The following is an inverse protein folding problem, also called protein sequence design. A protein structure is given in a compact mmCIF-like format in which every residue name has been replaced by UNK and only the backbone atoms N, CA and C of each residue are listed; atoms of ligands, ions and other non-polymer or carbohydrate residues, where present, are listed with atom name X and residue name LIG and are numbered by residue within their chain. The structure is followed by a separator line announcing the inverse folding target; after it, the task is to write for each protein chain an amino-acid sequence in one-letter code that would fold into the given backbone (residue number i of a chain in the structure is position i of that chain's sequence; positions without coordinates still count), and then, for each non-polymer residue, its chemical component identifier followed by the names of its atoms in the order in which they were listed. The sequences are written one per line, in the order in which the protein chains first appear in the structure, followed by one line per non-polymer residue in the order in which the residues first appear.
data_IF_913651973031
#
_entry.id   IF_913651973031
#
_cell.length_a   1.000
_cell.length_b   1.000
_cell.length_c   1.000
_cell.angle_alpha   90.00
_cell.angle_beta   90.00
_cell.angle_gamma   90.00
#
_symmetry.space_group_name_H-M   'P 1'
#
loop_
_entity.id
_entity.type
_entity.pdbx_description
1 polymer ?
#
# COMPACT_ATOMS: atom_id res chain seq x y z
N UNK A 1 -12.39 -10.87 8.20
CA UNK A 1 -12.31 -9.94 7.12
C UNK A 1 -14.21 -10.03 7.48
N UNK A 2 -14.98 -10.56 7.14
CA UNK A 2 -16.71 -10.59 6.79
C UNK A 2 -17.00 -10.17 7.96
N UNK A 3 -16.61 -11.01 9.42
CA UNK A 3 -17.29 -10.74 10.29
C UNK A 3 -16.98 -9.16 10.60
N UNK A 4 -16.42 -8.50 10.16
CA UNK A 4 -16.10 -6.60 10.18
C UNK A 4 -17.75 -5.94 10.04
N UNK A 5 -18.35 -7.02 8.91
CA UNK A 5 -19.69 -6.66 8.61
C UNK A 5 -20.58 -6.05 9.57
N UNK A 6 -21.07 -7.11 10.63
CA UNK A 6 -21.68 -7.55 12.08
C UNK A 6 -21.09 -6.36 12.67
N UNK A 7 -20.21 -6.64 13.38
CA UNK A 7 -19.37 -5.44 13.86
C UNK A 7 -19.69 -3.86 13.59
N UNK A 8 -19.61 -3.31 12.42
CA UNK A 8 -19.52 -2.46 11.74
C UNK A 8 -21.12 -1.48 11.76
N UNK A 9 -22.37 -2.74 11.53
CA UNK A 9 -23.58 -2.73 12.04
C UNK A 9 -23.91 -2.54 13.05
N UNK A 10 -23.61 -3.23 13.93
CA UNK A 10 -23.60 -3.11 15.43
C UNK A 10 -23.20 -1.51 16.35
N UNK A 11 -21.54 -1.12 15.42
CA UNK A 11 -21.34 0.00 16.33
C UNK A 11 -21.74 0.95 15.77
N UNK A 12 -22.85 1.13 14.47
CA UNK A 12 -23.20 2.04 13.69
C UNK A 12 -24.68 2.11 14.24
N UNK A 13 -25.47 0.77 14.54
CA UNK A 13 -26.69 1.37 15.04
C UNK A 13 -26.90 1.60 16.59
N UNK A 14 -26.03 0.48 17.43
CA UNK A 14 -25.99 1.45 18.87
C UNK A 14 -25.10 1.93 19.59
N UNK A 15 -24.02 2.29 19.16
CA UNK A 15 -23.14 3.14 19.26
C UNK A 15 -23.04 4.51 18.91
N UNK A 16 -23.42 4.56 17.57
CA UNK A 16 -23.53 6.16 17.16
C UNK A 16 -23.68 6.98 18.08
N UNK A 17 -22.54 8.52 18.34
CA UNK A 17 -23.10 9.75 19.03
C UNK A 17 -23.51 8.84 20.75
N UNK A 18 -23.00 8.07 21.09
CA UNK A 18 -22.73 7.67 22.22
C UNK A 18 -21.07 7.73 22.89
N UNK A 19 -20.84 7.96 24.21
CA UNK A 19 -19.67 7.91 24.82
C UNK A 19 -18.39 7.39 24.11
N UNK A 20 -17.83 8.39 23.90
CA UNK A 20 -16.06 7.67 22.95
C UNK A 20 -15.70 6.29 23.29
N UNK A 21 -15.71 6.54 25.33
CA UNK A 21 -14.73 5.07 26.12
C UNK A 21 -15.94 4.23 25.75
N UNK A 22 -16.69 3.80 24.76
CA UNK A 22 -18.06 2.79 24.60
C UNK A 22 -17.14 2.28 23.28
N UNK A 23 -17.05 3.20 22.35
CA UNK A 23 -16.17 3.19 20.92
C UNK A 23 -14.90 2.65 21.29
N UNK A 24 -14.49 3.02 21.88
CA UNK A 24 -13.01 2.65 22.25
C UNK A 24 -12.82 0.62 22.85
N UNK A 25 -13.74 0.66 23.74
CA UNK A 25 -13.92 -0.77 24.42
C UNK A 25 -14.52 -1.82 23.32
N UNK A 26 -15.60 -0.97 23.05
CA UNK A 26 -15.93 -2.25 21.70
C UNK A 26 -14.85 -2.33 20.31
N UNK A 27 -14.18 -1.72 20.28
CA UNK A 27 -12.67 -1.49 19.43
C UNK A 27 -12.02 -2.66 19.49
N UNK A 28 -12.12 -2.07 21.46
CA UNK A 28 -10.71 -3.38 21.67
C UNK A 28 -11.50 -4.52 21.81
N UNK A 29 -12.21 -4.61 22.36
CA UNK A 29 -12.76 -5.71 22.37
C UNK A 29 -13.24 -6.83 21.31
N UNK A 30 -13.71 -6.26 20.25
CA UNK A 30 -13.96 -6.90 19.14
C UNK A 30 -12.66 -7.12 18.32
N UNK A 31 -11.47 -6.56 18.30
CA UNK A 31 -10.16 -6.39 17.64
C UNK A 31 -9.67 -7.70 18.05
N UNK A 32 -9.93 -7.71 19.37
CA UNK A 32 -8.83 -8.79 20.78
C UNK A 32 -9.54 -9.85 20.21
N UNK A 33 -10.86 -10.25 20.36
CA UNK A 33 -11.73 -11.39 19.75
C UNK A 33 -11.42 -11.30 18.48
N UNK A 34 -10.98 -11.04 17.63
CA UNK A 34 -10.56 -11.03 15.74
C UNK A 34 -8.78 -11.73 16.05
N UNK A 35 -8.57 -11.01 16.97
CA UNK A 35 -6.93 -11.31 17.02
C UNK A 35 -7.02 -12.98 17.98
N UNK A 36 -7.86 -13.44 18.49
CA UNK A 36 -7.58 -14.24 19.60
C UNK A 36 -8.41 -15.51 18.60
N UNK A 37 -9.36 -15.08 17.73
CA UNK A 37 -10.07 -16.40 16.80
C UNK A 37 -8.88 -16.78 15.88
N UNK A 38 -8.08 -16.43 14.92
CA UNK A 38 -7.23 -16.23 14.31
C UNK A 38 -5.52 -16.79 14.51
N UNK A 39 -5.10 -15.81 15.86
CA UNK A 39 -3.89 -16.22 16.21
C UNK A 39 -3.56 -17.22 17.70
N UNK A 40 -5.09 -17.37 18.48
CA UNK A 40 -4.98 -18.09 20.00
C UNK A 40 -3.89 -17.24 20.41
N UNK A 41 -3.04 -17.58 21.16
CA UNK A 41 -2.07 -17.20 21.94
C UNK A 41 -1.32 -16.16 21.52
N UNK A 42 -0.77 -16.14 20.18
CA UNK A 42 0.17 -15.27 19.69
C UNK A 42 -0.16 -13.96 19.35
N UNK A 43 -1.49 -13.43 19.54
CA UNK A 43 -1.93 -11.98 19.79
C UNK A 43 -1.58 -11.36 21.35
N UNK A 44 -0.63 -11.85 22.06
CA UNK A 44 0.12 -10.92 22.85
C UNK A 44 0.84 -10.58 22.29
N UNK A 45 1.55 -10.92 21.44
CA UNK A 45 2.70 -9.90 20.86
C UNK A 45 2.35 -8.72 20.07
N UNK A 46 0.98 -8.10 19.62
CA UNK A 46 0.49 -7.50 19.59
C UNK A 46 0.01 -6.82 20.40
N UNK A 47 -0.47 -7.01 21.95
CA UNK A 47 -0.64 -6.53 23.18
C UNK A 47 0.65 -6.06 23.78
N UNK A 48 1.89 -6.77 23.90
CA UNK A 48 2.95 -6.06 24.20
C UNK A 48 3.46 -4.62 23.65
N UNK A 49 3.42 -4.85 22.12
CA UNK A 49 3.50 -3.66 21.47
C UNK A 49 2.92 -2.20 21.64
N UNK A 50 1.31 -2.28 21.71
CA UNK A 50 0.98 -1.50 21.99
C UNK A 50 0.40 -1.24 23.58
N UNK A 51 1.09 -1.49 24.45
CA UNK A 51 1.50 -1.11 25.66
C UNK A 51 2.95 -0.69 26.15
N UNK A 52 3.44 -0.89 25.45
CA UNK A 52 4.96 -0.47 24.96
C UNK A 52 4.91 0.68 24.50
N UNK A 53 4.19 1.11 23.39
CA UNK A 53 4.20 2.07 22.90
C UNK A 53 3.42 3.11 23.67
N UNK A 54 1.89 2.86 23.96
CA UNK A 54 1.67 3.97 25.39
C UNK A 54 2.15 4.32 26.36
N UNK A 55 3.62 3.34 27.04
CA UNK A 55 4.48 3.46 27.97
C UNK A 55 5.33 4.87 27.45
N UNK A 56 5.34 4.16 26.21
CA UNK A 56 6.37 5.64 25.41
C UNK A 56 6.11 6.65 25.21
N UNK A 57 4.56 6.91 25.08
CA UNK A 57 4.30 8.49 25.08
C UNK A 57 3.72 9.20 26.10
N UNK A 58 3.68 8.31 26.66
CA UNK A 58 3.81 8.68 28.17
C UNK A 58 4.62 9.36 28.94
N UNK A 59 5.78 8.03 28.74
CA UNK A 59 7.26 8.79 29.69
C UNK A 59 7.83 9.02 29.08
N UNK A 60 7.76 9.23 27.83
CA UNK A 60 8.97 9.82 26.92
C UNK A 60 8.62 11.05 26.32
N UNK A 61 7.44 11.68 26.38
CA UNK A 61 6.84 12.48 25.61
C UNK A 61 6.63 12.75 24.28
N UNK A 62 7.12 14.61 24.05
CA UNK A 62 6.64 14.60 22.39
C UNK A 62 8.56 14.76 21.92
N UNK A 63 8.92 13.78 22.60
CA UNK A 63 10.82 14.22 22.33
C UNK A 63 10.71 13.30 20.65
N UNK A 64 11.83 13.94 19.96
CA UNK A 64 12.58 13.14 19.05
C UNK A 64 13.20 11.56 19.52
N UNK A 65 13.33 11.55 20.86
CA UNK A 65 13.68 10.67 20.99
C UNK A 65 12.70 9.56 21.28
N UNK A 66 11.53 10.10 21.64
CA UNK A 66 10.49 9.21 22.00
C UNK A 66 9.86 8.30 20.47
N UNK A 67 10.07 9.19 19.16
CA UNK A 67 10.00 8.71 17.92
C UNK A 67 11.16 7.52 17.69
N UNK A 68 11.94 8.03 17.11
CA UNK A 68 13.72 6.61 17.32
C UNK A 68 13.13 5.66 18.35
N UNK A 69 12.93 5.89 19.85
CA UNK A 69 12.43 4.04 20.46
C UNK A 69 11.75 4.01 19.68
N UNK A 70 10.49 4.16 19.75
CA UNK A 70 9.23 4.07 18.97
C UNK A 70 9.63 3.19 17.87
N UNK A 71 10.39 3.80 16.53
CA UNK A 71 10.93 3.05 15.29
C UNK A 71 11.53 2.14 15.72
N UNK A 72 12.36 2.40 16.08
CA UNK A 72 13.72 1.35 16.46
C UNK A 72 12.69 -0.19 17.19
N UNK A 73 12.40 0.04 18.26
CA UNK A 73 11.29 -0.60 18.85
C UNK A 73 10.33 -1.69 17.94
N UNK A 74 9.71 -0.84 17.18
CA UNK A 74 7.96 -1.58 16.52
C UNK A 74 9.08 -2.23 15.53
N UNK A 75 10.41 -1.69 14.82
CA UNK A 75 10.38 -2.56 13.53
C UNK A 75 11.33 -4.10 14.00
N UNK A 76 12.03 -3.50 14.96
CA UNK A 76 13.04 -4.76 15.45
C UNK A 76 11.52 -6.04 16.03
N UNK A 77 11.14 -5.26 16.40
CA UNK A 77 10.22 -6.56 16.86
C UNK A 77 9.55 -7.57 15.82
N UNK A 78 8.75 -6.58 14.71
CA UNK A 78 8.62 -7.05 13.37
C UNK A 78 9.58 -7.92 12.62
N UNK A 79 10.35 -7.79 12.82
CA UNK A 79 11.54 -8.81 11.78
C UNK A 79 11.75 -9.97 12.95
N UNK A 80 11.96 -9.68 14.56
CA UNK A 80 12.10 -11.16 15.17
C UNK A 80 10.83 -11.71 15.11
N UNK A 81 9.56 -11.12 14.99
CA UNK A 81 8.72 -12.08 14.64
C UNK A 81 8.68 -12.53 13.45
N UNK A 82 9.10 -12.10 12.44
CA UNK A 82 9.32 -12.79 10.65
C UNK A 82 10.71 -13.50 11.11
N UNK A 83 11.81 -13.08 11.75
CA UNK A 83 12.66 -14.77 12.00
C UNK A 83 12.48 -15.26 12.57
N UNK A 84 11.44 -15.46 13.42
CA UNK A 84 10.96 -16.58 14.61
C UNK A 84 10.03 -17.44 13.63
N UNK A 85 9.27 -17.20 12.72
CA UNK A 85 7.82 -17.12 11.81
C UNK A 85 8.20 -17.50 10.53
N UNK A 86 9.10 -17.29 9.93
CA UNK A 86 9.19 -17.37 8.45
C UNK A 86 9.06 -18.67 7.61
N UNK A 87 8.36 -19.01 7.14
CA UNK A 87 7.88 -20.32 6.12
C UNK A 87 8.26 -20.02 4.21
N UNK A 88 8.28 -21.29 3.72
CA UNK A 88 8.84 -21.22 2.29
C UNK A 88 7.39 -20.87 1.65
N UNK A 89 6.40 -20.93 2.23
CA UNK A 89 5.52 -20.65 1.63
C UNK A 89 4.58 -19.61 2.47
N UNK A 90 3.33 -18.95 1.75
CA UNK A 90 2.50 -17.97 1.92
C UNK A 90 1.41 -18.77 3.12
N UNK A 91 1.43 -18.03 4.58
CA UNK A 91 1.46 -18.38 5.56
C UNK A 91 0.58 -17.21 6.51
N UNK A 92 -0.51 -17.46 6.70
CA UNK A 92 -1.57 -16.24 7.41
C UNK A 92 -0.58 -16.33 9.11
N UNK A 93 0.12 -15.43 9.38
CA UNK A 93 1.26 -15.54 11.13
C UNK A 93 0.47 -14.40 11.71
N UNK A 94 0.49 -14.35 13.06
CA UNK A 94 -0.01 -13.01 14.01
C UNK A 94 0.81 -11.45 12.89
N UNK A 95 1.81 -12.22 12.43
CA UNK A 95 3.12 -10.98 12.10
C UNK A 95 2.76 -10.30 10.90
N UNK A 96 1.01 -10.87 10.12
CA UNK A 96 0.22 -10.30 8.97
C UNK A 96 -0.33 -9.07 9.44
N UNK A 97 -1.35 -9.04 10.24
CA UNK A 97 -1.57 -7.92 11.26
C UNK A 97 -0.75 -7.10 11.53
N UNK A 98 0.80 -7.60 12.73
CA UNK A 98 1.44 -6.97 12.91
C UNK A 98 2.43 -5.73 12.48
N UNK A 99 2.31 -6.15 11.20
CA UNK A 99 2.73 -5.56 10.28
C UNK A 99 2.21 -4.08 10.22
N UNK A 100 0.68 -4.40 9.85
CA UNK A 100 0.13 -3.12 9.83
C UNK A 100 0.11 -2.39 11.16
N UNK A 101 -0.12 -2.82 12.20
CA UNK A 101 0.21 -2.60 13.27
C UNK A 101 1.30 -1.49 13.84
N UNK A 102 2.98 -1.87 13.39
CA UNK A 102 4.03 -1.78 13.47
C UNK A 102 3.70 0.02 12.75
N UNK A 103 3.35 -0.17 11.69
CA UNK A 103 3.03 1.66 10.83
C UNK A 103 2.83 2.42 11.94
N UNK A 104 1.39 1.45 12.00
CA UNK A 104 0.11 2.60 12.95
C UNK A 104 0.79 3.11 13.82
N UNK A 105 1.60 2.18 14.76
CA UNK A 105 2.73 2.70 16.16
C UNK A 105 3.41 3.64 15.76
N UNK A 106 4.36 3.80 15.21
CA UNK A 106 5.34 4.25 14.55
C UNK A 106 4.79 5.96 13.62
N UNK A 107 3.87 5.75 13.12
CA UNK A 107 3.00 6.72 13.05
C UNK A 107 2.30 7.60 14.14
N UNK A 108 1.91 7.18 14.63
CA UNK A 108 1.32 8.09 16.28
C UNK A 108 2.30 8.27 16.87
N UNK A 109 3.31 7.95 16.87
CA UNK A 109 4.41 8.65 17.49
C UNK A 109 5.02 10.22 16.99
N UNK A 110 5.29 9.70 15.96
CA UNK A 110 5.80 10.95 15.08
C UNK A 110 4.45 11.79 14.62
N UNK A 111 3.00 11.78 14.62
CA UNK A 111 2.09 12.35 14.66
C UNK A 111 1.75 12.96 15.93
N UNK A 112 2.29 12.81 17.34
CA UNK A 112 2.16 12.76 18.86
C UNK A 112 3.28 13.87 18.73
N UNK A 113 3.96 13.64 18.34
CA UNK A 113 5.47 14.46 17.82
C UNK A 113 5.40 15.73 17.67
N UNK A 114 4.80 15.44 16.22
CA UNK A 114 4.01 17.05 15.61
C UNK A 114 3.17 17.93 16.10
N UNK A 115 2.33 17.34 16.88
CA UNK A 115 1.36 17.80 18.06
C UNK A 115 1.92 18.64 18.64
N UNK A 116 3.71 18.35 19.34
CA UNK A 116 4.31 19.71 20.02
C UNK A 116 4.21 20.80 19.55
N UNK A 117 4.55 20.84 18.57
CA UNK A 117 4.93 22.01 17.37
C UNK A 117 4.03 23.21 17.45
N UNK A 118 4.73 24.01 17.19
CA UNK A 118 3.58 25.48 16.79
C UNK A 118 2.82 24.95 15.45
N UNK A 119 1.78 25.48 15.26
CA UNK A 119 1.10 24.87 13.89
C UNK A 119 1.66 25.97 12.49
N UNK A 120 2.29 27.01 12.75
CA UNK A 120 2.79 27.72 11.91
C UNK A 120 4.03 27.25 11.04
N UNK A 121 4.78 26.48 12.42
CA UNK A 121 6.00 25.53 11.84
C UNK A 121 5.62 24.06 10.90
N UNK A 122 4.37 24.15 10.92
CA UNK A 122 3.85 22.44 10.24
C UNK A 122 3.59 22.75 9.09
N UNK A 123 3.54 21.89 8.11
CA UNK A 123 3.05 21.93 7.20
C UNK A 123 1.49 21.45 7.17
N UNK A 124 0.73 22.14 6.39
CA UNK A 124 -0.33 21.24 5.96
C UNK A 124 -1.17 20.17 6.71
N UNK A 125 -0.15 18.91 5.88
CA UNK A 125 -0.39 17.37 5.71
C UNK A 125 0.03 17.45 7.60
N UNK A 126 1.19 17.46 8.27
CA UNK A 126 1.47 17.34 9.71
C UNK A 126 0.57 17.76 10.60
N UNK A 127 -0.31 19.55 9.99
CA UNK A 127 -0.90 19.54 10.88
C UNK A 127 -2.72 19.17 10.78
N UNK A 128 -3.02 18.67 9.61
CA UNK A 128 -4.12 17.53 9.80
C UNK A 128 -3.86 16.29 10.50
N UNK A 129 -2.82 15.56 11.18
CA UNK A 129 -2.65 14.69 11.32
C UNK A 129 -2.20 14.38 12.77
N UNK A 130 -1.41 15.65 13.47
CA UNK A 130 -1.28 15.93 15.00
C UNK A 130 -1.82 15.35 15.51
N UNK A 131 -1.36 15.27 16.55
CA UNK A 131 -2.29 14.58 17.65
C UNK A 131 -1.60 15.11 18.99
N UNK A 132 -2.96 16.05 18.96
CA UNK A 132 -2.48 17.10 20.18
C UNK A 132 -2.83 17.04 21.77
N UNK A 133 -4.04 16.06 21.60
CA UNK A 133 -4.03 15.90 23.05
C UNK A 133 -2.96 14.28 23.37
N UNK A 134 -2.78 14.05 24.70
CA UNK A 134 -2.63 12.56 25.30
C UNK A 134 -2.79 11.97 25.54
N UNK A 135 -2.72 10.63 24.38
CA UNK A 135 -3.89 9.33 24.31
C UNK A 135 -4.03 8.79 25.56
N UNK A 136 -5.19 8.19 25.61
CA UNK A 136 -5.07 7.31 27.04
C UNK A 136 -4.97 5.97 26.71
N UNK A 137 -4.31 5.00 27.29
CA UNK A 137 -4.24 3.50 26.94
C UNK A 137 -5.24 3.10 26.31
N UNK A 138 -6.68 3.16 26.45
CA UNK A 138 -7.76 3.01 26.28
C UNK A 138 -7.81 3.56 24.37
N UNK A 139 -7.64 4.74 24.01
CA UNK A 139 -7.33 5.26 22.95
C UNK A 139 -6.78 4.45 21.83
N UNK A 140 -5.29 4.62 22.39
CA UNK A 140 -4.17 3.85 21.70
C UNK A 140 -4.53 2.48 21.39
N UNK A 141 -5.32 1.66 22.51
CA UNK A 141 -5.95 0.52 21.94
C UNK A 141 -6.76 0.43 21.20
N UNK A 142 -8.02 0.90 21.24
CA UNK A 142 -9.13 1.50 20.66
C UNK A 142 -8.92 1.53 18.96
N UNK A 143 -7.17 2.24 18.88
CA UNK A 143 -7.45 2.55 17.74
C UNK A 143 -6.05 1.40 16.73
N UNK A 144 -5.51 0.60 17.70
CA UNK A 144 -4.63 -0.46 17.14
C UNK A 144 -5.65 -1.39 17.15
N UNK A 145 -6.48 -1.76 17.66
CA UNK A 145 -7.88 -3.05 17.70
C UNK A 145 -8.91 -2.32 16.63
N UNK A 146 -9.12 -1.51 16.07
CA UNK A 146 -9.85 -1.03 15.51
C UNK A 146 -10.55 -2.61 14.65
N UNK A 147 -11.53 -3.36 14.82
CA UNK A 147 -12.38 -4.54 13.78
C UNK A 147 -11.72 -4.46 12.69
N UNK A 148 -12.09 -3.07 11.88
CA UNK A 148 -12.55 -2.78 10.62
C UNK A 148 -11.05 -2.67 9.67
N UNK A 149 -9.90 -2.91 10.58
CA UNK A 149 -8.85 -2.78 10.08
C UNK A 149 -7.51 -2.82 10.67
N UNK A 150 -8.02 -3.80 11.44
CA UNK A 150 -7.01 -4.61 12.51
C UNK A 150 -6.02 -6.28 11.63
N UNK A 151 -6.38 -6.96 10.45
CA UNK A 151 -6.28 -7.66 9.75
C UNK A 151 -5.32 -7.23 8.79
N UNK A 152 -5.65 -6.42 8.14
CA UNK A 152 -4.88 -6.48 6.70
C UNK A 152 -4.82 -4.53 6.25
N UNK A 153 -4.74 -4.05 7.27
CA UNK A 153 -5.78 -1.90 7.33
C UNK A 153 -6.68 -2.17 6.41
N UNK A 154 -6.94 -1.15 6.37
CA UNK A 154 -6.08 -0.13 5.53
C UNK A 154 -5.24 0.91 6.51
N UNK A 155 -4.46 1.93 6.07
CA UNK A 155 -3.81 2.70 7.21
C UNK A 155 -5.03 3.86 7.07
N UNK A 156 -4.94 4.06 8.67
CA UNK A 156 -5.72 5.93 9.18
C UNK A 156 -4.68 6.24 10.24
N UNK A 157 -4.80 7.48 10.63
CA UNK A 157 -4.41 8.36 11.30
C UNK A 157 -5.19 8.04 12.65
N UNK A 158 -4.32 8.01 13.91
CA UNK A 158 -5.31 8.46 15.41
C UNK A 158 -6.25 9.44 15.24
N UNK A 159 -6.11 10.74 14.67
CA UNK A 159 -7.04 11.73 14.47
C UNK A 159 -7.84 11.30 13.75
N UNK A 160 -8.21 10.27 12.98
CA UNK A 160 -9.33 10.23 11.94
C UNK A 160 -10.10 8.70 12.85
N UNK A 161 -9.60 8.22 13.51
CA UNK A 161 -10.00 7.52 14.52
C UNK A 161 -10.66 8.02 15.53
N UNK A 162 -10.30 9.07 16.30
CA UNK A 162 -10.52 10.18 17.17
C UNK A 162 -11.94 10.69 16.77
N UNK A 163 -11.67 11.26 15.14
CA UNK A 163 -13.24 11.65 14.61
C UNK A 163 -13.83 10.93 14.43
N UNK A 164 -14.00 9.73 14.31
CA UNK A 164 -15.00 8.24 14.22
C UNK A 164 -15.43 8.14 15.48
N UNK A 165 -14.56 8.13 16.47
CA UNK A 165 -14.95 7.64 17.87
C UNK A 165 -16.14 8.72 18.92
N UNK A 166 -16.00 9.91 18.39
CA UNK A 166 -16.73 11.22 18.58
C UNK A 166 -17.03 11.34 17.30
N UNK A 167 -18.25 10.62 16.47
CA UNK A 167 -19.47 10.49 15.52
C UNK A 167 -18.85 12.04 14.11
N UNK A 168 -17.81 12.10 14.34
CA UNK A 168 -17.61 13.35 13.46
C UNK A 168 -18.04 12.80 11.78
N UNK A 169 -17.04 11.66 11.76
CA UNK A 169 -16.65 11.02 9.99
C UNK A 169 -18.08 10.52 9.58
N UNK A 170 -18.94 11.63 9.48
CA UNK A 170 -20.51 11.93 8.88
C UNK A 170 -20.39 12.73 7.65
N UNK A 171 -20.86 12.62 6.74
CA UNK A 171 -21.57 13.16 4.94
C UNK A 171 -22.65 14.42 5.59
N UNK A 172 -23.53 14.05 6.87
CA UNK A 172 -24.36 14.75 7.30
C UNK A 172 -24.21 14.92 9.05
N UNK A 173 -23.65 16.48 9.47
CA UNK A 173 -23.45 16.56 11.05
C UNK A 173 -24.27 16.25 12.07
N UNK A 174 -23.76 15.21 13.01
CA UNK A 174 -25.11 14.62 13.59
C UNK A 174 -25.84 13.35 13.89
N UNK A 175 -25.96 13.39 12.38
CA UNK A 175 -26.84 12.01 11.27
C UNK A 175 -25.96 10.95 11.28
N UNK A 176 -25.98 9.25 11.17
CA UNK A 176 -25.32 8.61 10.65
C UNK A 176 -24.86 8.65 9.16
N UNK A 177 -23.68 8.17 8.65
CA UNK A 177 -23.35 8.19 8.00
C UNK A 177 -23.96 7.16 6.82
N UNK A 178 -24.21 8.39 5.09
CA UNK A 178 -24.92 7.75 4.15
C UNK A 178 -24.15 6.61 3.14
N UNK A 179 -23.60 5.50 4.36
CA UNK A 179 -22.07 4.95 3.74
C UNK A 179 -22.80 3.43 3.44
N UNK A 180 -24.13 3.02 3.94
CA UNK A 180 -24.05 1.62 3.36
C UNK A 180 -24.43 1.26 1.95
N UNK A 181 -24.75 1.87 1.36
CA UNK A 181 -24.86 1.36 -0.19
C UNK A 181 -23.30 1.56 -0.89
N UNK A 182 -22.41 2.37 -0.30
CA UNK A 182 -21.25 3.04 -0.77
C UNK A 182 -20.48 1.11 -0.07
N UNK A 183 -20.69 1.14 1.08
CA UNK A 183 -20.29 -0.27 1.60
C UNK A 183 -20.33 -1.34 0.80
N UNK A 184 -21.63 -1.81 0.70
CA UNK A 184 -22.15 -2.77 -0.32
C UNK A 184 -21.52 -2.72 -1.46
N UNK A 185 -21.34 -1.77 -2.35
CA UNK A 185 -20.57 -1.88 -3.52
C UNK A 185 -19.51 -2.46 -3.60
N UNK A 186 -18.81 -1.71 -2.31
CA UNK A 186 -17.23 -2.29 -1.95
C UNK A 186 -16.81 -4.09 -1.76
N UNK A 187 -18.02 -4.43 -0.53
CA UNK A 187 -18.21 -6.08 -0.76
C UNK A 187 -18.27 -6.95 -1.93
N UNK A 188 -20.00 -6.06 -2.35
CA UNK A 188 -19.75 -6.98 -3.71
C UNK A 188 -18.86 -7.10 -4.93
N UNK A 189 -17.63 -6.23 -5.62
CA UNK A 189 -16.96 -5.50 -6.01
C UNK A 189 -15.45 -6.91 -5.13
N UNK A 190 -15.08 -6.82 -3.96
CA UNK A 190 -14.26 -7.87 -3.46
C UNK A 190 -14.61 -9.28 -4.02
N UNK A 191 -16.32 -9.29 -3.62
CA UNK A 191 -16.76 -10.94 -3.76
C UNK A 191 -16.43 -10.83 -5.65
N UNK A 192 -16.26 -10.25 -6.53
CA UNK A 192 -16.35 -10.59 -7.83
C UNK A 192 -14.80 -10.89 -8.35
N UNK A 193 -13.90 -10.11 -7.60
CA UNK A 193 -12.29 -10.68 -7.40
C UNK A 193 -12.15 -11.47 -6.66
N UNK A 194 -12.66 -11.96 -5.57
CA UNK A 194 -12.94 -13.16 -5.14
C UNK A 194 -12.75 -14.72 -6.11
N UNK A 195 -14.24 -14.65 -6.53
CA UNK A 195 -14.55 -15.68 -7.61
C UNK A 195 -13.36 -16.10 -8.64
N UNK A 196 -13.20 -14.38 -8.89
CA UNK A 196 -12.21 -13.97 -9.84
C UNK A 196 -11.30 -15.34 -9.69
N UNK A 197 -10.07 -14.80 -8.93
CA UNK A 197 -8.94 -15.31 -8.18
C UNK A 197 -9.32 -16.83 -8.27
N UNK A 198 -10.20 -17.30 -7.33
CA UNK A 198 -10.23 -19.03 -6.77
C UNK A 198 -10.74 -19.87 -8.00
N UNK A 199 -11.33 -19.42 -9.44
CA UNK A 199 -11.29 -19.66 -10.24
C UNK A 199 -9.92 -20.02 -10.83
N UNK A 200 -9.58 -18.51 -11.47
CA UNK A 200 -8.42 -18.46 -12.53
C UNK A 200 -6.89 -19.00 -11.37
N UNK A 201 -6.68 -18.79 -10.23
CA UNK A 201 -6.20 -20.04 -9.17
C UNK A 201 -6.00 -21.35 -9.25
N UNK A 202 -6.93 -22.02 -10.16
CA UNK A 202 -6.90 -24.00 -10.49
C UNK A 202 -5.99 -24.01 -11.43
N UNK A 203 -5.92 -22.93 -13.01
CA UNK A 203 -4.57 -23.17 -14.00
C UNK A 203 -3.99 -21.75 -13.18
N UNK A 204 -3.58 -21.34 -12.65
CA UNK A 204 -2.39 -19.94 -13.06
C UNK A 204 -2.03 -20.03 -11.51
N UNK A 205 -1.07 -21.16 -10.59
CA UNK A 205 -0.46 -21.29 -9.39
C UNK A 205 0.96 -20.76 -9.63
N UNK A 206 1.35 -20.09 -8.41
CA UNK A 206 3.22 -20.19 -8.50
C UNK A 206 3.96 -21.47 -8.59
N UNK A 207 3.00 -22.30 -7.76
CA UNK A 207 3.79 -24.28 -8.14
C UNK A 207 4.32 -23.83 -9.48
N UNK A 208 3.34 -24.13 -10.32
CA UNK A 208 3.65 -24.31 -11.77
C UNK A 208 5.11 -23.40 -12.17
N UNK A 209 5.00 -22.12 -11.58
CA UNK A 209 5.90 -21.17 -12.40
C UNK A 209 7.75 -22.15 -12.19
N UNK A 210 7.73 -23.03 -10.61
CA UNK A 210 9.00 -23.90 -10.18
C UNK A 210 8.93 -25.19 -11.11
N UNK A 211 7.77 -25.48 -11.68
CA UNK A 211 7.59 -27.28 -12.16
C UNK A 211 8.50 -27.14 -13.74
N UNK A 212 8.58 -28.44 -13.99
CA UNK A 212 9.66 -28.84 -15.14
C UNK A 212 9.37 -28.88 -16.07
N UNK A 213 7.93 -29.09 -16.27
CA UNK A 213 6.88 -28.70 -17.58
C UNK A 213 6.97 -26.79 -17.63
N UNK A 214 6.75 -26.19 -16.78
CA UNK A 214 6.90 -24.65 -17.25
C UNK A 214 8.02 -24.56 -17.57
N UNK A 215 9.66 -24.87 -17.30
CA UNK A 215 10.89 -24.72 -17.71
C UNK A 215 11.34 -25.46 -19.03
N UNK A 216 10.51 -26.41 -19.78
CA UNK A 216 10.33 -27.25 -20.85
C UNK A 216 9.73 -26.11 -21.89
N UNK A 217 8.94 -25.20 -21.32
CA UNK A 217 7.98 -24.35 -22.29
C UNK A 217 8.64 -23.62 -23.12
N UNK A 218 8.46 -23.45 -24.53
CA UNK A 218 9.40 -22.07 -25.27
C UNK A 218 9.35 -20.69 -24.27
N UNK A 219 10.28 -19.60 -24.79
CA UNK A 219 10.75 -18.83 -23.79
C UNK A 219 9.57 -17.28 -23.53
N UNK A 220 8.38 -17.34 -24.62
CA UNK A 220 7.39 -16.95 -24.71
C UNK A 220 6.38 -17.11 -24.20
N UNK A 221 5.92 -18.64 -24.07
CA UNK A 221 5.14 -18.90 -22.88
C UNK A 221 5.11 -18.56 -21.66
N UNK A 222 6.82 -19.31 -20.99
CA UNK A 222 7.10 -18.77 -20.01
C UNK A 222 7.14 -17.31 -19.49
N UNK A 223 7.12 -16.19 -20.59
CA UNK A 223 6.91 -14.58 -20.33
C UNK A 223 5.32 -14.41 -20.33
N UNK A 224 4.30 -14.58 -21.15
CA UNK A 224 3.24 -14.88 -21.02
C UNK A 224 2.70 -15.45 -19.81
N UNK A 225 3.20 -16.52 -19.38
CA UNK A 225 2.80 -17.20 -17.81
C UNK A 225 2.63 -16.45 -16.82
N UNK A 226 4.23 -15.50 -16.69
CA UNK A 226 4.36 -14.53 -15.86
C UNK A 226 3.60 -13.49 -15.56
N UNK A 227 3.12 -12.90 -16.91
CA UNK A 227 2.41 -11.72 -17.18
C UNK A 227 0.72 -12.19 -16.37
N UNK A 228 0.01 -13.20 -16.83
CA UNK A 228 -1.15 -13.41 -16.19
C UNK A 228 -1.08 -14.19 -14.85
N UNK A 229 -0.11 -14.71 -14.02
CA UNK A 229 0.01 -15.24 -13.01
C UNK A 229 0.37 -13.85 -12.37
N UNK A 230 1.20 -12.61 -12.33
CA UNK A 230 1.46 -11.36 -11.91
C UNK A 230 0.48 -10.98 -11.89
N UNK A 231 -0.95 -10.87 -12.68
CA UNK A 231 -2.03 -10.29 -12.24
C UNK A 231 -2.98 -10.88 -11.37
N UNK A 232 -3.29 -12.20 -11.50
CA UNK A 232 -3.75 -13.16 -11.25
C UNK A 232 -3.54 -13.10 -9.23
N UNK A 233 -2.41 -13.51 -9.07
CA UNK A 233 -1.97 -13.40 -7.77
C UNK A 233 -1.97 -12.02 -6.66
N UNK A 234 -2.01 -11.12 -7.54
CA UNK A 234 -2.78 -9.87 -7.08
C UNK A 234 -4.36 -9.95 -6.14
N UNK A 235 -5.46 -10.69 -7.31
CA UNK A 235 -6.58 -10.10 -6.65
C UNK A 235 -7.21 -11.00 -5.67
N UNK A 236 -6.14 -11.87 -4.39
CA UNK A 236 -5.97 -11.89 -3.57
C UNK A 236 -6.24 -10.97 -2.38
N UNK A 237 -5.28 -10.23 -2.76
CA UNK A 237 -4.92 -8.91 -1.97
C UNK A 237 -6.48 -7.78 -2.61
N UNK A 238 -6.24 -7.77 -3.17
CA UNK A 238 -7.48 -7.02 -3.84
C UNK A 238 -9.24 -7.25 -3.50
N UNK A 239 -8.84 -8.27 -2.87
CA UNK A 239 -10.43 -9.10 -2.85
C UNK A 239 -10.65 -8.49 -1.24
N UNK A 240 -9.05 -8.63 -0.76
CA UNK A 240 -8.89 -8.63 1.03
C UNK A 240 -9.11 -6.74 1.08
N UNK A 241 -8.52 -5.85 0.48
CA UNK A 241 -8.50 -4.44 1.05
C UNK A 241 -9.99 -4.16 0.73
N UNK A 242 -10.97 -4.79 -0.78
CA UNK A 242 -12.12 -4.30 -1.01
C UNK A 242 -13.26 -4.32 0.08
N UNK A 243 -13.51 -5.59 0.75
CA UNK A 243 -14.19 -6.06 1.48
C UNK A 243 -13.72 -5.06 2.55
N UNK A 244 -12.53 -4.71 3.23
CA UNK A 244 -12.04 -4.21 4.80
C UNK A 244 -12.57 -2.83 4.28
N UNK A 245 -12.27 -2.15 3.16
CA UNK A 245 -12.29 -0.83 3.15
C UNK A 245 -14.24 -0.50 3.25
N UNK A 246 -14.81 -1.92 2.40
CA UNK A 246 -16.62 -1.51 2.67
C UNK A 246 -16.89 -1.57 4.45
N UNK A 247 -16.04 -2.58 5.15
CA UNK A 247 -16.25 -2.34 6.89
C UNK A 247 -16.20 -0.82 6.93
N UNK A 248 -14.65 -0.03 7.05
CA UNK A 248 -14.42 1.02 7.45
C UNK A 248 -15.82 1.90 6.88
N UNK A 249 -16.18 2.00 5.58
CA UNK A 249 -16.69 2.55 4.77
C UNK A 249 -18.29 2.65 5.92
N UNK A 250 -18.84 1.73 6.11
CA UNK A 250 -19.84 1.24 6.40
C UNK A 250 -20.17 1.94 7.86
N UNK A 251 -19.23 1.99 9.02
CA UNK A 251 -18.82 2.41 10.08
C UNK A 251 -18.81 4.54 10.03
N UNK A 252 -18.48 4.73 8.67
CA UNK A 252 -17.84 6.08 8.61
C UNK A 252 -16.68 6.41 8.69
N UNK A 253 -15.69 5.78 8.48
CA UNK A 253 -13.97 5.89 8.75
C UNK A 253 -13.87 6.26 7.28
N UNK A 254 -14.03 5.89 6.42
CA UNK A 254 -14.20 6.22 4.81
C UNK A 254 -14.52 7.40 4.39
N UNK A 255 -14.90 8.11 5.19
CA UNK A 255 -15.49 9.33 4.80
C UNK A 255 -14.31 10.37 4.74
N UNK A 256 -14.37 11.15 3.54
CA UNK A 256 -12.96 12.38 3.54
C UNK A 256 -14.07 13.82 2.91
N UNK A 257 -14.70 14.18 3.32
CA UNK A 257 -15.54 15.21 2.89
C UNK A 257 -16.51 15.28 1.50
N UNK A 258 -16.56 16.30 0.61
CA UNK A 258 -17.21 16.04 -0.29
C UNK A 258 -16.55 16.64 -1.82
N UNK A 259 -17.16 16.04 -2.52
CA UNK A 259 -16.64 15.95 -4.26
C UNK A 259 -17.04 17.81 -4.72
N UNK A 260 -16.36 18.39 -5.90
CA UNK A 260 -16.90 19.36 -6.51
C UNK A 260 -18.16 19.33 -6.86
N UNK A 261 -18.80 18.67 -6.72
CA UNK A 261 -20.64 18.48 -6.80
C UNK A 261 -21.48 18.49 -5.84
N UNK A 262 -20.30 18.34 -4.68
CA UNK A 262 -21.70 17.91 -3.30
C UNK A 262 -21.72 16.55 -3.00
N UNK A 263 -21.04 15.51 -3.37
CA UNK A 263 -21.58 13.93 -3.27
C UNK A 263 -20.66 13.58 -2.06
N UNK A 264 -20.72 13.08 -0.99
CA UNK A 264 -19.95 12.85 -0.17
C UNK A 264 -19.10 11.63 -0.54
N UNK A 265 -17.70 11.47 -0.48
CA UNK A 265 -16.37 10.86 -0.33
C UNK A 265 -16.25 9.99 0.61
N UNK A 266 -16.32 8.42 -0.46
CA UNK A 266 -16.25 7.62 1.17
C UNK A 266 -14.86 6.67 0.21
N UNK A 267 -13.44 7.39 0.21
CA UNK A 267 -12.42 7.06 0.34
C UNK A 267 -11.21 7.51 0.98
N UNK A 268 -11.71 7.60 2.36
CA UNK A 268 -10.01 8.32 3.24
C UNK A 268 -9.52 6.93 3.26
N UNK A 269 -10.07 5.65 3.09
CA UNK A 269 -9.85 4.19 3.49
C UNK A 269 -9.77 3.41 2.37
N UNK A 270 -9.27 4.21 1.23
CA UNK A 270 -9.13 3.19 -0.10
C UNK A 270 -8.02 3.15 -0.33
N UNK A 271 -7.77 1.37 -0.07
CA UNK A 271 -6.53 1.12 -0.99
C UNK A 271 -5.94 0.56 -2.04
N UNK A 272 -7.65 0.70 -2.64
CA UNK A 272 -7.29 -0.23 -3.90
C UNK A 272 -8.71 0.99 -5.09
N UNK A 273 -8.63 1.58 -5.81
CA UNK A 273 -8.66 2.02 -7.44
C UNK A 273 -8.72 0.92 -8.31
N UNK A 274 -9.73 0.35 -8.23
CA UNK A 274 -10.26 -0.95 -9.19
C UNK A 274 -9.92 -0.42 -10.61
N UNK A 275 -10.54 0.95 -11.14
CA UNK A 275 -10.38 0.79 -12.87
C UNK A 275 -9.15 1.47 -12.93
N UNK A 276 -8.15 2.04 -12.21
CA UNK A 276 -6.57 2.77 -12.39
C UNK A 276 -6.34 1.58 -12.57
N UNK A 277 -6.25 0.54 -11.42
CA UNK A 277 -5.76 -0.80 -11.16
C UNK A 277 -5.82 -1.19 -13.17
N UNK A 278 -6.92 -1.43 -13.33
CA UNK A 278 -7.08 -2.65 -14.50
C UNK A 278 -7.00 -1.68 -15.99
N UNK A 279 -6.81 -0.74 -15.85
CA UNK A 279 -6.65 0.30 -17.02
C UNK A 279 -5.53 1.12 -17.42
N UNK A 280 -4.78 1.27 -16.11
CA UNK A 280 -3.52 2.02 -16.56
C UNK A 280 -1.92 1.11 -17.06
N UNK A 281 -1.64 2.09 -18.19
CA UNK A 281 -0.67 1.35 -18.85
C UNK A 281 0.75 1.55 -18.19
N UNK A 282 1.03 2.12 -17.29
CA UNK A 282 1.99 2.64 -16.41
C UNK A 282 1.43 2.36 -14.90
N UNK A 283 3.39 2.02 -15.03
CA UNK A 283 3.47 1.39 -13.34
C UNK A 283 2.80 2.43 -12.07
N UNK A 284 3.63 3.47 -12.59
CA UNK A 284 3.23 4.81 -11.44
C UNK A 284 1.91 5.01 -11.16
N UNK A 285 1.06 4.48 -12.34
CA UNK A 285 -0.54 4.62 -12.23
C UNK A 285 -0.96 3.27 -11.16
N UNK A 286 -0.30 1.81 -11.21
CA UNK A 286 -0.42 0.53 -10.28
C UNK A 286 0.08 1.29 -9.20
N UNK A 287 0.74 2.06 -8.77
CA UNK A 287 1.15 2.53 -7.34
C UNK A 287 0.65 3.37 -7.16
N UNK A 288 -0.27 3.85 -7.36
CA UNK A 288 -1.08 4.95 -7.41
C UNK A 288 -2.38 4.82 -6.92
N UNK A 289 -2.93 3.13 -7.48
CA UNK A 289 -4.37 2.69 -6.90
C UNK A 289 -3.94 1.45 -6.08
N UNK A 290 -3.00 0.91 -6.03
CA UNK A 290 -2.49 -0.17 -4.94
C UNK A 290 -1.60 -0.38 -4.01
N UNK A 291 -2.41 -0.48 -2.94
CA UNK A 291 -2.43 -0.50 -1.06
C UNK A 291 -2.33 1.45 -0.79
N UNK A 292 -2.72 2.06 -1.28
CA UNK A 292 -2.83 3.29 -1.75
C UNK A 292 -2.55 3.66 -0.01
N UNK A 293 -3.39 3.56 0.80
CA UNK A 293 -3.24 4.13 2.46
C UNK A 293 -1.87 4.05 2.83
N UNK A 294 -0.71 2.52 2.75
CA UNK A 294 0.35 2.28 2.64
C UNK A 294 1.08 3.24 2.00
N UNK A 295 1.23 3.40 1.12
CA UNK A 295 1.84 4.34 0.61
C UNK A 295 1.84 5.72 0.26
N UNK A 296 0.81 6.05 1.05
CA UNK A 296 0.58 7.68 1.48
C UNK A 296 1.31 7.79 3.09
N UNK A 297 1.15 6.67 3.57
CA UNK A 297 1.85 6.39 4.71
C UNK A 297 3.66 6.99 4.84
N UNK A 298 4.14 5.74 3.71
CA UNK A 298 5.59 5.65 3.65
C UNK A 298 5.92 7.04 2.70
N UNK A 299 4.86 7.66 2.06
CA UNK A 299 4.99 9.43 1.31
C UNK A 299 5.51 10.15 2.81
N UNK A 300 4.28 10.14 3.72
CA UNK A 300 4.24 11.51 4.93
C UNK A 300 5.42 10.87 5.74
N UNK A 301 5.52 9.70 6.49
CA UNK A 301 6.38 9.50 7.54
C UNK A 301 7.97 9.42 7.45
N UNK A 302 8.36 8.59 6.02
CA UNK A 302 9.55 8.41 5.51
C UNK A 302 9.94 9.43 4.46
N UNK A 303 8.93 9.12 3.30
CA UNK A 303 9.76 10.04 2.11
C UNK A 303 10.23 11.66 2.24
N UNK A 304 8.71 12.20 2.68
CA UNK A 304 8.84 13.62 2.82
C UNK A 304 9.76 14.23 3.90
N UNK A 305 9.89 13.25 5.05
CA UNK A 305 10.73 13.58 6.01
C UNK A 305 12.43 13.58 5.81
N UNK A 306 12.99 12.84 4.91
CA UNK A 306 13.90 12.27 4.35
C UNK A 306 14.32 13.51 3.56
N UNK A 307 13.75 14.82 3.26
CA UNK A 307 13.46 16.05 2.28
C UNK A 307 15.01 16.62 2.65
N UNK A 308 15.60 16.37 4.09
CA UNK A 308 17.07 17.04 4.21
C UNK A 308 17.90 16.47 3.54
N UNK A 309 18.17 15.25 3.17
CA UNK A 309 19.21 15.51 1.81
C UNK A 309 19.42 15.52 0.77
N UNK A 310 18.45 16.51 0.41
CA UNK A 310 18.49 17.30 -0.57
C UNK A 310 18.48 16.76 -2.21
N UNK A 311 18.27 15.15 -2.30
CA UNK A 311 18.13 14.40 -3.18
C UNK A 311 17.14 12.86 -3.37
N UNK A 312 16.14 14.06 -4.20
CA UNK A 312 15.01 13.37 -4.36
C UNK A 312 14.93 11.61 -4.94
N UNK A 313 15.72 11.46 -5.46
CA UNK A 313 16.13 10.01 -5.38
C UNK A 313 16.68 9.08 -4.60
N UNK A 314 17.05 9.64 -3.65
CA UNK A 314 17.74 9.17 -2.44
C UNK A 314 16.92 8.38 -2.00
N UNK A 315 16.09 9.76 -1.78
CA UNK A 315 14.63 9.81 -0.72
C UNK A 315 13.96 9.15 -0.92
N UNK A 316 13.78 8.42 -2.07
CA UNK A 316 12.98 7.17 -3.15
C UNK A 316 12.95 6.41 -2.86
N UNK A 317 14.49 5.84 -2.82
CA UNK A 317 15.26 4.53 -2.86
C UNK A 317 15.71 4.51 -1.70
N UNK A 318 15.45 5.23 -1.04
CA UNK A 318 15.59 4.72 0.96
C UNK A 318 14.22 4.68 1.57
N UNK A 319 12.68 4.85 1.25
CA UNK A 319 11.91 4.60 1.20
C UNK A 319 11.19 3.26 0.51
N UNK A 320 11.69 3.21 -0.49
CA UNK A 320 11.56 1.88 -1.35
C UNK A 320 12.11 0.55 -0.38
N UNK A 321 13.54 0.67 0.07
CA UNK A 321 14.23 0.12 1.13
C UNK A 321 13.64 0.12 2.37
N UNK A 322 12.87 0.99 3.13
CA UNK A 322 12.11 0.78 4.54
C UNK A 322 11.03 -0.68 4.05
N UNK A 323 10.18 -0.29 2.66
CA UNK A 323 9.00 -1.05 2.91
C UNK A 323 9.77 -2.41 1.99
N UNK A 324 10.80 -2.71 1.57
CA UNK A 324 11.14 -4.21 1.47
C UNK A 324 11.47 -4.63 2.64
N UNK A 325 12.59 -3.81 3.79
CA UNK A 325 12.75 -4.59 5.18
C UNK A 325 11.38 -4.44 5.70
N UNK A 326 9.98 -3.76 6.01
CA UNK A 326 9.25 -3.66 6.36
C UNK A 326 8.89 -5.03 5.64
N UNK A 327 8.14 -5.48 4.85
CA UNK A 327 7.81 -6.56 4.20
C UNK A 327 8.29 -8.30 4.58
N UNK A 328 9.76 -7.59 4.76
CA UNK A 328 10.22 -9.00 5.80
C UNK A 328 11.94 -8.97 5.41
N UNK A 329 12.33 -10.83 5.62
CA UNK A 329 13.67 -10.26 5.46
C UNK A 329 13.73 -11.20 4.07
N UNK A 330 12.88 -12.04 3.38
CA UNK A 330 13.69 -12.81 2.28
C UNK A 330 13.80 -11.54 1.46
N UNK A 331 14.97 -11.82 0.79
CA UNK A 331 15.81 -11.57 -0.68
C UNK A 331 14.71 -11.02 -1.67
N UNK A 332 14.04 -11.55 -1.77
CA UNK A 332 12.63 -11.25 -3.20
C UNK A 332 11.97 -10.36 -3.13
N UNK A 333 11.92 -9.41 -1.77
CA UNK A 333 11.50 -8.27 -1.25
C UNK A 333 12.09 -7.31 -2.04
N UNK A 334 13.25 -7.00 -1.44
CA UNK A 334 14.38 -6.19 -1.96
C UNK A 334 14.50 -5.91 -3.43
N UNK A 335 14.74 -7.42 -4.12
CA UNK A 335 14.58 -7.51 -5.58
C UNK A 335 13.35 -6.61 -5.90
N UNK A 336 12.26 -7.07 -5.66
CA UNK A 336 10.71 -6.31 -6.34
C UNK A 336 11.36 -5.11 -6.23
N UNK A 337 11.11 -4.17 -4.87
CA UNK A 337 11.36 -2.80 -4.81
C UNK A 337 12.64 -2.30 -5.56
N UNK A 338 13.51 -3.36 -6.11
CA UNK A 338 14.47 -2.56 -6.67
C UNK A 338 13.94 -2.56 -7.65
N UNK A 339 13.42 -3.75 -8.55
CA UNK A 339 12.95 -3.31 -9.94
C UNK A 339 11.75 -2.31 -10.07
N UNK A 340 10.65 -2.18 -9.16
CA UNK A 340 10.17 -0.89 -8.78
C UNK A 340 10.78 0.04 -9.16
N UNK A 341 11.42 0.54 -8.55
CA UNK A 341 12.56 2.19 -8.23
C UNK A 341 13.06 2.09 -9.69
N UNK A 342 13.67 0.94 -10.30
CA UNK A 342 14.41 1.35 -11.78
C UNK A 342 13.61 1.53 -12.90
N UNK A 343 12.40 0.81 -12.86
CA UNK A 343 11.04 0.49 -13.63
C UNK A 343 10.43 2.14 -13.61
N UNK A 344 10.32 2.80 -12.57
CA UNK A 344 9.71 3.79 -12.64
C UNK A 344 10.79 5.17 -12.98
N UNK A 345 12.11 5.14 -12.72
CA UNK A 345 13.12 6.06 -13.55
C UNK A 345 13.02 5.80 -15.04
N UNK A 346 12.84 4.64 -15.79
CA UNK A 346 13.15 4.08 -16.97
C UNK A 346 11.74 4.94 -17.60
N UNK A 347 10.65 4.67 -16.97
CA UNK A 347 9.09 5.16 -17.42
C UNK A 347 9.29 6.52 -17.58
N UNK A 348 9.41 7.05 -16.24
CA UNK A 348 9.78 8.73 -16.69
C UNK A 348 10.21 9.34 -17.55
N UNK A 349 11.98 8.62 -17.76
CA UNK A 349 12.94 9.52 -18.75
C UNK A 349 11.67 8.69 -20.72
N UNK A 350 11.02 7.58 -20.31
CA UNK A 350 10.28 7.26 -21.70
C UNK A 350 9.19 8.16 -21.82
N UNK A 351 8.56 8.52 -20.72
CA UNK A 351 7.49 9.67 -20.93
C UNK A 351 7.98 10.50 -21.55
N UNK A 352 9.33 12.00 -20.83
CA UNK A 352 9.85 12.50 -20.85
C UNK A 352 10.50 13.04 -22.59
N UNK A 353 10.90 11.69 -23.04
CA UNK A 353 11.54 11.35 -24.38
C UNK A 353 10.15 11.25 -25.52
N UNK A 354 9.34 10.96 -25.07
CA UNK A 354 7.98 10.92 -25.70
C UNK A 354 7.48 12.13 -26.02
N UNK A 355 7.75 12.72 -24.85
CA UNK A 355 6.53 14.04 -24.99
C UNK A 355 8.06 15.34 -25.21
N UNK A 356 9.39 15.52 -25.24
CA UNK A 356 9.88 16.21 -25.77
C UNK A 356 10.65 16.36 -26.86
N UNK A 357 10.31 15.02 -27.76
CA UNK A 357 10.48 14.66 -28.89
C UNK A 357 9.44 14.85 -30.43
N UNK A 358 9.84 15.71 -30.81
CA UNK A 358 8.48 15.93 -32.07
C UNK A 358 7.89 14.97 -32.77
N UNK A 359 8.82 14.24 -33.70
CA UNK A 359 8.51 13.13 -34.42
C UNK A 359 7.85 12.04 -32.79
N UNK A 360 8.33 11.43 -31.90
CA UNK A 360 7.67 10.43 -31.18
C UNK A 360 6.20 11.00 -30.49
N UNK A 361 6.21 12.40 -30.43
CA UNK A 361 4.85 13.41 -30.10
C UNK A 361 4.05 13.22 -31.05
N UNK A 362 3.73 13.81 -32.21
CA UNK A 362 3.68 13.31 -33.39
C UNK A 362 3.10 11.90 -33.76
N UNK A 363 3.97 11.17 -33.70
CA UNK A 363 3.85 9.32 -33.57
C UNK A 363 2.43 9.07 -32.55
N UNK A 364 2.90 9.58 -31.17
CA UNK A 364 1.88 8.66 -29.92
C UNK A 364 0.49 10.13 -30.09
N UNK A 365 0.56 10.99 -30.81
CA UNK A 365 -0.97 11.89 -31.29
C UNK A 365 -1.97 11.18 -32.34
N UNK A 366 -1.31 10.58 -33.06
CA UNK A 366 -2.11 9.48 -33.97
C UNK A 366 -3.53 8.58 -33.63
N UNK A 367 -4.29 9.06 -33.77
CA UNK A 367 -5.27 8.37 -33.32
C UNK A 367 -5.81 7.27 -33.37
N UNK A 368 -5.63 6.56 -34.54
CA UNK A 368 -5.62 5.13 -34.48
C UNK A 368 -4.79 4.85 -33.87
N UNK A 369 -3.66 5.13 -33.82
CA UNK A 369 -2.34 4.22 -33.55
C UNK A 369 -2.29 3.66 -31.61
N UNK A 370 -3.59 4.94 -31.40
CA UNK A 370 -3.38 4.94 -29.94
C UNK A 370 -4.28 3.47 -29.00
N UNK A 371 -4.86 2.81 -29.47
CA UNK A 371 -5.12 1.45 -29.53
C UNK A 371 -4.18 0.95 -29.03
N UNK A 372 -3.39 0.70 -30.35
CA UNK A 372 -2.31 -0.33 -30.56
C UNK A 372 -0.89 0.10 -29.05
N UNK A 373 -1.12 1.18 -29.17
CA UNK A 373 -0.01 1.68 -27.98
C UNK A 373 -0.55 1.48 -26.60
N UNK A 374 -1.33 1.51 -26.50
CA UNK A 374 -2.23 1.00 -24.91
C UNK A 374 -2.11 -0.60 -25.31
N UNK A 375 -2.39 -1.35 -25.91
CA UNK A 375 -2.41 -2.78 -25.81
C UNK A 375 -0.69 -2.79 -25.51
N UNK A 376 0.07 -2.11 -26.60
CA UNK A 376 1.58 -2.72 -26.06
C UNK A 376 1.87 -2.46 -24.93
N UNK A 377 1.71 -0.83 -24.10
CA UNK A 377 2.12 -0.22 -22.61
C UNK A 377 1.07 -1.25 -21.69
N UNK A 378 0.26 -1.33 -22.40
CA UNK A 378 -0.25 -2.54 -21.20
C UNK A 378 0.41 -4.08 -21.17
N UNK A 379 0.83 -4.83 -21.77
CA UNK A 379 1.59 -5.98 -22.22
C UNK A 379 3.01 -5.97 -21.25
N UNK A 380 3.39 -4.72 -21.63
CA UNK A 380 4.33 -4.24 -20.72
C UNK A 380 4.42 -4.16 -19.80
N UNK A 381 3.58 -3.49 -19.57
CA UNK A 381 3.36 -3.19 -17.36
C UNK A 381 2.81 -4.15 -17.08
N UNK A 382 1.90 -5.40 -17.74
CA UNK A 382 1.69 -6.76 -17.00
C UNK A 382 2.38 -7.45 -16.91
N UNK A 383 3.36 -7.81 -18.09
CA UNK A 383 4.37 -8.44 -17.91
C UNK A 383 5.89 -8.08 -16.78
N UNK A 384 6.04 -6.74 -16.46
CA UNK A 384 6.80 -6.64 -16.11
C UNK A 384 6.40 -5.96 -14.37
N UNK A 385 5.27 -6.14 -14.00
CA UNK A 385 4.39 -6.10 -13.02
C UNK A 385 5.08 -7.62 -12.67
N UNK A 386 4.37 -8.66 -13.38
CA UNK A 386 4.61 -10.01 -12.97
C UNK A 386 6.11 -10.14 -12.97
N UNK A 387 7.15 -9.92 -13.56
CA UNK A 387 8.51 -10.41 -13.41
C UNK A 387 8.19 -9.45 -12.18
N UNK A 388 8.33 -8.62 -11.16
CA UNK A 388 8.52 -8.35 -10.24
C UNK A 388 8.26 -9.02 -9.02
N UNK A 389 7.18 -9.14 -9.27
CA UNK A 389 6.32 -10.31 -8.22
C UNK A 389 6.97 -11.10 -8.20
N UNK A 390 7.35 -12.04 -9.24
CA UNK A 390 8.16 -13.66 -8.88
C UNK A 390 8.70 -13.73 -7.42
N UNK A 391 10.31 -12.81 -7.18
CA UNK A 391 10.77 -12.70 -6.27
C UNK A 391 9.80 -12.66 -5.05
N UNK A 392 8.93 -11.47 -5.22
CA UNK A 392 8.44 -11.41 -3.60
C UNK A 392 7.22 -12.32 -3.20
N UNK A 393 6.59 -13.04 -4.17
CA UNK A 393 5.97 -14.27 -4.27
C UNK A 393 6.52 -15.71 -3.80
N UNK A 394 7.29 -15.78 -4.39
CA UNK A 394 8.00 -17.21 -4.15
C UNK A 394 9.09 -17.23 -3.07
N UNK A 395 9.30 -16.34 -2.06
CA UNK A 395 10.18 -16.09 -1.21
C UNK A 395 11.72 -16.64 -1.17
N UNK A 396 11.87 -17.70 -1.38
CA UNK A 396 12.80 -18.59 -1.09
C UNK A 396 13.72 -18.26 -2.41
N UNK A 397 15.64 -18.24 -2.42
CA UNK A 397 16.29 -17.71 -3.45
C UNK A 397 16.29 -18.71 -4.70
N UNK A 398 16.17 -20.05 -4.23
CA UNK A 398 16.59 -21.36 -5.13
C UNK A 398 15.23 -21.08 -6.20
N UNK A 399 13.57 -20.42 -5.62
CA UNK A 399 12.91 -20.67 -6.61
C UNK A 399 12.50 -19.74 -7.18
N UNK A 400 12.56 -18.44 -7.24
CA UNK A 400 12.69 -17.25 -7.86
C UNK A 400 13.17 -17.27 -8.91
N UNK A 401 14.76 -17.71 -8.32
CA UNK A 401 16.20 -17.61 -9.11
C UNK A 401 16.18 -18.66 -10.18
N UNK A 402 15.24 -20.21 -9.74
CA UNK A 402 15.33 -20.60 -11.16
C UNK A 402 14.08 -20.28 -12.24
N UNK A 403 12.93 -19.67 -11.53
CA UNK A 403 12.06 -18.83 -12.59
C UNK A 403 13.02 -17.50 -13.61
N UNK A 404 13.83 -16.74 -13.11
CA UNK A 404 14.75 -15.88 -13.13
C UNK A 404 15.70 -15.83 -14.30
N UNK A 405 16.40 -17.55 -13.95
CA UNK A 405 16.95 -17.98 -15.15
C UNK A 405 16.63 -18.06 -16.06
N UNK A 406 15.25 -19.19 -16.11
CA UNK A 406 14.46 -19.62 -17.21
C UNK A 406 14.07 -18.72 -18.09
N UNK A 407 14.27 -17.01 -18.18
CA UNK A 407 13.92 -16.42 -18.85
C UNK A 407 14.91 -15.24 -18.57
N UNK A 408 16.17 -15.95 -18.46
CA UNK A 408 17.64 -14.98 -19.00
C UNK A 408 17.78 -13.21 -17.94
N UNK A 409 16.86 -13.46 -16.91
CA UNK A 409 16.62 -12.09 -16.35
C UNK A 409 16.24 -10.83 -17.48
N UNK A 410 15.55 -11.15 -18.24
CA UNK A 410 14.85 -10.10 -19.67
C UNK A 410 14.32 -9.38 -18.85
N UNK A 411 13.93 -8.97 -17.77
CA UNK A 411 13.13 -7.55 -17.20
C UNK A 411 14.29 -6.49 -16.48
N UNK A 412 15.46 -7.51 -15.77
CA UNK A 412 16.74 -6.67 -15.61
C UNK A 412 17.72 -6.50 -16.65
N UNK A 413 18.14 -7.20 -17.23
CA UNK A 413 18.87 -7.12 -18.83
C UNK A 413 18.06 -5.93 -19.85
N UNK A 414 16.07 -5.74 -19.82
CA UNK A 414 15.85 -5.17 -20.63
C UNK A 414 16.00 -3.45 -19.83
N UNK A 415 15.21 -3.33 -18.31
CA UNK A 415 14.99 -1.88 -17.57
C UNK A 415 16.55 -1.43 -17.26
N UNK A 416 17.78 -1.86 -17.08
CA UNK A 416 18.79 -1.48 -17.19
C UNK A 416 20.13 -1.19 -18.48
N UNK A 417 19.52 -1.77 -19.90
CA UNK A 417 20.21 -1.30 -20.93
C UNK A 417 19.28 -0.02 -21.35
N UNK A 418 17.69 0.39 -20.52
CA UNK A 418 17.04 1.26 -21.16
C UNK A 418 17.58 2.64 -20.17
N UNK A 419 17.77 2.33 -18.87
CA UNK A 419 18.42 3.07 -17.91
C UNK A 419 19.70 3.91 -18.67
N UNK A 420 20.54 2.84 -19.24
CA UNK A 420 21.90 3.40 -19.76
C UNK A 420 21.51 4.33 -20.98
N UNK A 421 20.97 3.36 -21.87
CA UNK A 421 20.44 4.19 -23.53
C UNK A 421 19.94 5.57 -23.74
N UNK A 422 18.34 5.43 -22.59
CA UNK A 422 17.32 6.92 -23.02
C UNK A 422 18.13 7.95 -22.63
N UNK A 423 19.29 7.97 -21.85
CA UNK A 423 19.74 9.83 -21.90
C UNK A 423 20.67 9.94 -23.32
N UNK A 424 21.34 9.05 -23.65
CA UNK A 424 21.99 9.34 -25.25
C UNK A 424 21.01 9.49 -26.27
N UNK A 425 19.93 8.52 -26.11
CA UNK A 425 18.50 8.93 -27.26
C UNK A 425 18.07 9.61 -27.21
N UNK A 426 17.86 10.10 -25.72
CA UNK A 426 17.31 11.87 -25.52
C UNK A 426 18.37 12.88 -25.93
N UNK A 427 19.73 12.63 -26.44
CA UNK A 427 20.37 13.97 -26.50
C UNK A 427 20.45 13.93 -28.24
N UNK A 428 20.27 12.81 -28.75
CA UNK A 428 19.83 12.66 -30.22
C UNK A 428 19.00 13.35 -31.09
N UNK A 429 17.62 13.15 -30.22
CA UNK A 429 16.31 13.12 -30.87
C UNK A 429 15.62 14.14 -30.76
N UNK A 430 16.08 15.02 -29.28
CA UNK A 430 15.52 15.97 -28.83
C UNK A 430 16.18 17.65 -29.41
N UNK A 431 15.79 18.11 -29.52
CA UNK A 431 16.30 19.38 -29.97
C UNK A 431 16.84 20.16 -28.73
N UNK A 432 18.06 20.49 -29.21
CA UNK A 432 19.02 21.55 -27.38
C UNK A 432 18.11 22.89 -27.77
N UNK A 433 17.54 23.49 -26.76
CA UNK A 433 16.78 24.76 -26.73
C UNK A 433 17.93 26.10 -27.29
N UNK A 434 18.97 25.84 -27.63
CA UNK A 434 19.43 26.61 -28.23
C UNK A 434 19.39 26.79 -29.89
N UNK A 435 18.98 25.71 -30.25
CA UNK A 435 18.67 25.31 -31.33
C UNK A 435 17.21 25.62 -32.05
N UNK A 436 16.50 25.70 -31.15
CA UNK A 436 15.04 26.53 -31.29
C UNK A 436 14.99 28.07 -31.41
N UNK A 437 15.38 28.96 -30.39
CA UNK A 437 16.46 30.03 -30.55
C UNK A 437 16.93 30.67 -31.48
N UNK A 438 17.41 30.16 -32.48
CA UNK A 438 17.76 29.94 -33.56
C UNK A 438 17.08 29.88 -35.29
N UNK A 439 15.65 28.74 -34.86
CA UNK A 439 14.47 28.90 -35.72
C UNK A 439 13.48 29.99 -36.36
N UNK A 440 13.49 30.54 -34.58
CA UNK A 440 12.55 31.62 -34.51
C UNK A 440 13.34 32.89 -34.85
#
# INVERSE_FOLDING_TARGET
LYSGYPFALFQRYFLFQKETYLIHLYNVFTGLSIAYFNFGMQFFHSLICVLIQFLILRLMGRTITAVVTTFFFQMTYLMAGYYFTATEHYDIKWTMPHCVLTLKLIGLAIDYYDGGKDPEFLTPEQRRFAVRGVPTFLEVSGFSYFYGAFMVGPQFSMTDYQKLARGEMTDVPGQRPNSFVPAVKRLCLGLVFLVTYTLSSLYISDEYLTSDDYMEKPFWFRCGYILIWGKIILYKYVTCWLVTEGVCILVGLGYNGKDQNGKPLWNACANMKVWLYETTPLFTGTIASFNINTNAWLARYIFKRLKFLGNKLLSQALALFFLAIWHGLHSGYLVCFQMELLIVIVERQVINLVRDSPPLSTLASITVLRPIFYVLQQTNHWMFMGYSLVPFCLFTWDKWMKVYRSIYFFGHVLFFTLLLVLPYVRRLIVPRKEKLKRAE
#
